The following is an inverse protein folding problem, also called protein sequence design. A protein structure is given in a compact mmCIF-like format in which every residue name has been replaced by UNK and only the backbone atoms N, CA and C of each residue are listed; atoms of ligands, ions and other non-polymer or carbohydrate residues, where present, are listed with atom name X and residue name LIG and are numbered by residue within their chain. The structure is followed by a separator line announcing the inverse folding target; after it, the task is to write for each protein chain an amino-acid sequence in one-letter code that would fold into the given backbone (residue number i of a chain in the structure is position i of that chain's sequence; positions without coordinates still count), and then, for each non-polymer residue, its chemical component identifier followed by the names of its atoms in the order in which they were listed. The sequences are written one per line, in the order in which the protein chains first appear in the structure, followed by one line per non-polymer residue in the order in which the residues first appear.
data_IF_483939255964
#
_entry.id   IF_483939255964
#
_cell.length_a   1.000
_cell.length_b   1.000
_cell.length_c   1.000
_cell.angle_alpha   90.00
_cell.angle_beta   90.00
_cell.angle_gamma   90.00
#
_symmetry.space_group_name_H-M   'P 1'
#
loop_
_entity.id
_entity.type
_entity.pdbx_description
1 polymer ?
#
# COMPACT_ATOMS: atom_id res chain seq x y z
N UNK A 1 8.28 8.69 13.69
CA UNK A 1 9.53 7.56 13.82
C UNK A 1 8.96 6.83 12.69
N UNK A 2 9.44 7.02 11.25
CA UNK A 2 9.05 5.85 10.89
C UNK A 2 10.08 4.76 10.60
N UNK A 3 9.32 4.32 11.52
CA UNK A 3 9.66 2.47 11.94
C UNK A 3 9.60 1.62 10.10
N UNK A 4 10.80 1.90 9.38
CA UNK A 4 10.86 1.05 8.79
C UNK A 4 11.28 -0.75 8.88
N UNK A 5 9.92 -1.00 8.65
CA UNK A 5 9.94 -2.81 8.75
C UNK A 5 10.55 -3.12 7.56
N UNK A 6 12.14 -3.46 8.02
CA UNK A 6 13.16 -4.10 7.68
C UNK A 6 12.68 -5.43 7.33
N UNK A 7 12.90 -6.01 6.01
CA UNK A 7 11.81 -7.24 5.43
C UNK A 7 12.49 -8.08 6.00
N UNK A 8 12.11 -9.37 6.76
CA UNK A 8 13.24 -10.83 7.12
C UNK A 8 14.14 -11.62 5.97
N UNK A 9 14.07 -10.63 4.84
CA UNK A 9 14.59 -11.18 3.55
C UNK A 9 15.91 -10.38 3.46
N UNK A 10 15.19 -9.07 3.76
CA UNK A 10 16.33 -8.15 3.80
C UNK A 10 17.65 -7.85 4.99
N UNK A 11 16.99 -9.03 6.10
CA UNK A 11 17.88 -8.93 7.11
C UNK A 11 18.51 -10.10 7.28
N UNK A 12 18.18 -10.92 6.17
CA UNK A 12 19.11 -12.63 5.56
C UNK A 12 20.09 -12.01 4.79
N UNK A 13 19.34 -11.25 3.48
CA UNK A 13 20.22 -10.58 2.47
C UNK A 13 20.08 -11.14 1.10
N UNK A 14 18.73 -11.93 1.32
CA UNK A 14 18.83 -12.70 -0.21
C UNK A 14 17.34 -11.97 -0.59
N UNK A 15 16.74 -12.44 -1.69
CA UNK A 15 15.64 -12.36 -2.87
C UNK A 15 14.42 -12.75 -2.01
N UNK A 16 12.98 -12.16 -2.01
CA UNK A 16 11.94 -12.84 -1.98
C UNK A 16 11.58 -13.92 -2.51
N UNK A 17 12.32 -14.22 -3.99
CA UNK A 17 12.08 -15.55 -4.25
C UNK A 17 13.37 -16.43 -4.10
N UNK A 18 14.09 -16.41 -3.09
CA UNK A 18 15.33 -17.09 -2.76
C UNK A 18 14.47 -18.18 -2.45
N UNK A 19 15.57 -19.72 -3.16
CA UNK A 19 15.19 -21.19 -2.48
C UNK A 19 15.35 -20.96 -1.08
N UNK A 20 14.81 -22.20 -0.50
CA UNK A 20 15.20 -22.80 0.44
C UNK A 20 16.73 -22.83 1.18
N UNK A 21 17.43 -22.91 0.22
CA UNK A 21 18.85 -23.76 0.27
C UNK A 21 19.60 -22.24 0.41
N UNK A 22 19.02 -21.14 -0.94
CA UNK A 22 19.87 -19.90 -0.59
C UNK A 22 20.16 -19.26 0.88
N UNK A 23 18.57 -19.31 1.23
CA UNK A 23 17.83 -18.99 2.67
C UNK A 23 19.04 -19.54 3.69
N UNK A 24 19.31 -20.75 4.05
CA UNK A 24 20.36 -21.41 4.87
C UNK A 24 21.79 -21.24 4.63
N UNK A 25 22.06 -20.94 3.18
CA UNK A 25 23.49 -20.82 2.89
C UNK A 25 23.70 -19.19 3.53
N UNK A 26 22.63 -17.86 3.08
CA UNK A 26 22.86 -16.52 3.75
C UNK A 26 22.67 -16.28 5.21
N UNK A 27 21.99 -17.14 5.76
CA UNK A 27 21.93 -17.04 7.44
C UNK A 27 23.06 -17.46 7.67
N UNK A 28 24.04 -18.39 7.21
CA UNK A 28 25.06 -19.35 8.09
C UNK A 28 26.36 -18.30 7.89
N UNK A 29 26.54 -17.73 6.56
CA UNK A 29 27.01 -16.64 5.96
C UNK A 29 26.94 -15.47 6.89
N UNK A 30 25.78 -14.65 7.21
CA UNK A 30 25.20 -13.77 7.75
C UNK A 30 25.88 -14.45 9.39
N UNK A 31 25.46 -15.29 10.30
CA UNK A 31 25.10 -15.63 11.35
C UNK A 31 26.79 -15.66 11.95
N UNK A 32 27.85 -15.93 11.15
CA UNK A 32 29.05 -16.11 11.10
C UNK A 32 29.94 -14.40 11.35
N UNK A 33 28.62 -13.39 10.49
CA UNK A 33 29.20 -12.19 10.72
C UNK A 33 28.88 -11.42 11.95
N UNK A 34 27.48 -11.99 12.36
CA UNK A 34 26.64 -11.54 13.41
C UNK A 34 27.10 -11.94 15.08
N UNK A 35 28.16 -12.99 15.01
CA UNK A 35 28.07 -14.02 15.91
C UNK A 35 29.24 -12.73 16.99
N UNK A 36 28.67 -12.88 18.27
CA UNK A 36 29.31 -12.12 19.63
C UNK A 36 30.26 -12.81 19.82
N UNK A 37 30.81 -13.50 19.43
CA UNK A 37 32.42 -14.17 19.74
C UNK A 37 33.63 -13.07 18.72
N UNK A 38 33.12 -12.62 17.81
CA UNK A 38 33.90 -12.34 16.68
C UNK A 38 33.55 -10.74 16.87
N UNK A 39 32.63 -10.62 17.66
CA UNK A 39 32.51 -9.22 17.59
C UNK A 39 32.56 -8.41 19.21
N UNK A 40 33.76 -8.89 19.97
CA UNK A 40 33.83 -8.19 21.20
C UNK A 40 33.63 -6.99 21.27
N UNK A 41 34.08 -6.03 20.70
CA UNK A 41 33.84 -4.78 21.13
C UNK A 41 32.66 -4.18 20.67
N UNK A 42 31.79 -5.06 20.34
CA UNK A 42 29.92 -4.72 20.11
C UNK A 42 29.37 -5.76 20.61
N UNK A 43 29.25 -6.42 21.30
CA UNK A 43 28.38 -7.33 22.19
C UNK A 43 27.01 -6.99 21.97
N UNK A 44 26.65 -6.14 22.55
CA UNK A 44 25.37 -6.13 22.91
C UNK A 44 24.37 -5.86 21.23
N UNK A 45 25.33 -5.26 20.17
CA UNK A 45 24.41 -4.94 18.68
C UNK A 45 24.86 -6.39 18.18
N UNK A 46 25.78 -6.78 18.29
CA UNK A 46 25.96 -8.31 17.76
C UNK A 46 25.11 -9.37 18.50
N UNK A 47 24.63 -9.81 19.85
CA UNK A 47 23.48 -10.39 20.54
C UNK A 47 22.19 -10.13 19.92
N UNK A 48 22.06 -8.87 19.67
CA UNK A 48 20.57 -8.43 19.56
C UNK A 48 20.38 -8.90 17.64
N UNK A 49 21.05 -8.24 17.36
CA UNK A 49 20.95 -8.74 15.84
C UNK A 49 20.92 -10.27 15.21
N UNK A 50 21.83 -11.11 15.92
CA UNK A 50 21.68 -12.52 16.16
C UNK A 50 20.59 -12.92 16.31
N UNK A 51 20.18 -12.47 17.03
CA UNK A 51 18.32 -12.67 17.87
C UNK A 51 17.42 -12.60 16.57
N UNK A 52 17.75 -11.25 16.25
CA UNK A 52 16.70 -10.92 15.02
C UNK A 52 17.00 -12.21 13.91
N UNK A 53 18.30 -12.11 13.39
CA UNK A 53 18.66 -13.44 12.34
C UNK A 53 18.10 -14.37 12.40
N UNK A 54 18.01 -15.12 13.91
CA UNK A 54 17.77 -16.71 14.46
C UNK A 54 16.21 -16.68 14.13
N UNK A 55 15.53 -15.05 14.31
CA UNK A 55 13.79 -15.13 14.75
C UNK A 55 13.27 -15.06 13.00
N UNK A 56 14.48 -13.66 11.84
CA UNK A 56 14.13 -14.52 10.77
C UNK A 56 14.38 -15.86 10.04
N UNK A 57 15.43 -16.40 10.04
CA UNK A 57 15.93 -17.80 9.15
C UNK A 57 14.29 -18.60 10.44
N UNK A 58 14.17 -18.65 11.38
CA UNK A 58 13.10 -19.61 11.94
C UNK A 58 11.78 -19.50 11.18
N UNK A 59 11.45 -18.20 10.56
CA UNK A 59 10.15 -17.84 10.22
C UNK A 59 10.22 -18.23 8.23
N UNK A 60 11.09 -17.88 7.89
CA UNK A 60 11.81 -18.16 6.39
C UNK A 60 11.99 -19.71 5.87
N UNK A 61 12.43 -20.31 7.20
CA UNK A 61 13.01 -21.70 6.45
C UNK A 61 12.04 -22.72 6.63
N UNK A 62 10.74 -22.70 7.80
CA UNK A 62 9.29 -23.31 7.47
C UNK A 62 8.58 -22.97 5.90
N UNK A 63 8.47 -23.67 4.88
CA UNK A 63 7.62 -23.73 4.16
C UNK A 63 6.05 -23.00 4.45
N UNK A 64 5.57 -23.44 5.44
CA UNK A 64 4.11 -22.86 5.86
C UNK A 64 4.19 -21.30 6.59
N UNK A 65 5.60 -21.08 7.10
CA UNK A 65 6.03 -20.01 8.41
C UNK A 65 6.06 -18.83 7.61
N UNK A 66 6.91 -19.22 6.22
CA UNK A 66 7.09 -18.43 5.20
C UNK A 66 5.87 -17.80 4.31
N UNK A 67 5.29 -18.61 4.09
CA UNK A 67 3.72 -18.38 3.14
C UNK A 67 3.08 -17.28 4.32
N UNK A 68 2.74 -17.67 5.36
CA UNK A 68 1.97 -17.01 6.34
C UNK A 68 2.72 -15.29 6.42
N UNK A 69 4.08 -15.15 6.69
CA UNK A 69 4.83 -14.02 6.82
C UNK A 69 4.71 -13.26 5.18
N UNK A 70 4.62 -13.74 4.11
CA UNK A 70 4.75 -13.75 2.36
C UNK A 70 3.11 -13.29 2.46
N UNK A 71 2.21 -13.86 3.21
CA UNK A 71 0.75 -13.41 3.23
C UNK A 71 0.22 -11.71 4.00
N UNK A 72 0.50 -12.45 5.26
CA UNK A 72 0.36 -11.17 6.54
C UNK A 72 1.25 -10.48 6.64
N UNK A 73 2.41 -10.93 6.69
CA UNK A 73 3.92 -9.64 7.01
C UNK A 73 4.23 -9.23 8.48
N UNK A 74 3.60 -10.61 9.13
CA UNK A 74 3.00 -10.92 10.64
C UNK A 74 4.31 -11.61 11.18
N UNK A 75 5.19 -11.12 11.72
CA UNK A 75 6.66 -11.84 12.11
C UNK A 75 6.88 -12.40 13.54
N UNK A 76 5.62 -11.45 14.45
CA UNK A 76 5.41 -12.48 15.76
C UNK A 76 4.35 -13.27 16.40
N UNK A 77 4.02 -13.82 15.57
CA UNK A 77 2.59 -14.85 14.77
C UNK A 77 3.02 -15.77 16.37
N UNK A 78 2.73 -16.11 17.40
CA UNK A 78 2.89 -17.24 18.11
C UNK A 78 2.59 -18.28 17.08
N UNK A 79 2.66 -19.93 17.51
CA UNK A 79 2.25 -21.36 16.77
C UNK A 79 1.32 -21.53 16.88
N UNK A 80 0.15 -21.23 18.02
CA UNK A 80 -0.95 -20.64 18.28
C UNK A 80 -2.13 -19.78 17.03
N UNK A 81 -1.37 -19.24 17.42
CA UNK A 81 -1.66 -17.83 15.85
C UNK A 81 -1.77 -18.55 14.12
N UNK A 82 -0.16 -19.25 14.38
CA UNK A 82 -0.05 -19.85 13.20
C UNK A 82 -1.31 -21.32 13.04
N UNK A 83 -1.40 -22.21 14.15
CA UNK A 83 -2.42 -23.55 13.54
C UNK A 83 -3.62 -22.66 14.06
N UNK A 84 -3.95 -21.72 14.25
CA UNK A 84 -5.39 -21.10 14.07
C UNK A 84 -6.00 -20.54 12.37
N UNK A 85 -4.42 -19.59 12.25
CA UNK A 85 -4.82 -19.10 10.94
C UNK A 85 -4.69 -20.30 9.46
N UNK A 86 -4.03 -21.07 10.06
CA UNK A 86 -4.14 -22.49 8.38
C UNK A 86 -5.36 -23.51 8.58
N UNK A 87 -6.09 -23.44 10.04
CA UNK A 87 -7.22 -23.84 9.99
C UNK A 87 -8.41 -23.09 9.64
N UNK A 88 -8.41 -21.56 9.67
CA UNK A 88 -9.44 -20.65 8.86
C UNK A 88 -9.05 -20.81 7.44
N UNK A 89 -7.90 -20.83 7.22
CA UNK A 89 -7.59 -20.65 5.69
C UNK A 89 -8.39 -21.97 5.22
N UNK A 90 -8.12 -23.32 5.45
CA UNK A 90 -8.64 -24.15 5.41
C UNK A 90 -10.16 -24.45 5.07
N UNK A 91 -10.40 -23.97 6.39
CA UNK A 91 -12.21 -23.85 6.47
C UNK A 91 -12.71 -22.92 5.26
N UNK A 92 -12.46 -21.50 5.44
CA UNK A 92 -12.85 -20.91 4.85
C UNK A 92 -11.94 -20.63 2.98
N UNK A 93 -12.11 -20.45 1.95
CA UNK A 93 -11.27 -20.05 0.45
C UNK A 93 -10.62 -19.02 1.00
N UNK A 94 -9.57 -19.27 0.21
CA UNK A 94 -8.69 -17.66 -0.41
C UNK A 94 -9.73 -16.77 -1.04
N UNK A 95 -10.21 -15.30 -0.07
CA UNK A 95 -11.10 -14.75 -0.39
C UNK A 95 -10.02 -14.08 -2.03
N UNK A 96 -10.93 -14.15 -3.08
CA UNK A 96 -10.32 -13.19 -4.81
C UNK A 96 -10.92 -12.31 -4.35
N UNK A 97 -10.44 -10.86 -5.45
CA UNK A 97 -11.39 -9.91 -5.62
C UNK A 97 -12.55 -9.64 -6.26
N UNK A 98 -12.69 -11.00 -7.17
CA UNK A 98 -13.75 -11.43 -7.59
C UNK A 98 -15.17 -11.86 -6.39
N UNK A 99 -14.82 -12.48 -5.62
CA UNK A 99 -15.31 -12.76 -4.77
C UNK A 99 -16.11 -10.90 -3.96
N UNK A 100 -15.06 -10.47 -3.79
CA UNK A 100 -15.68 -9.39 -3.36
C UNK A 100 -16.52 -8.61 -4.15
N UNK A 101 -16.33 -8.46 -5.13
CA UNK A 101 -17.09 -7.70 -6.83
C UNK A 101 -18.41 -8.58 -6.32
N UNK A 102 -18.41 -10.00 -6.38
CA UNK A 102 -19.78 -10.78 -6.56
C UNK A 102 -20.63 -10.58 -4.92
N UNK A 103 -19.95 -10.10 -3.74
CA UNK A 103 -20.40 -9.56 -2.54
C UNK A 103 -21.35 -8.50 -2.53
N UNK A 104 -20.45 -7.29 -3.25
CA UNK A 104 -20.88 -6.30 -3.34
C UNK A 104 -22.13 -6.27 -4.33
N UNK A 105 -22.19 -6.91 -5.40
CA UNK A 105 -23.46 -6.78 -6.07
C UNK A 105 -24.32 -7.15 -5.90
N UNK A 106 -24.26 -8.37 -5.08
CA UNK A 106 -25.44 -8.91 -4.29
C UNK A 106 -26.02 -8.42 -3.13
N UNK A 107 -24.88 -7.41 -2.37
CA UNK A 107 -25.52 -6.82 -1.32
C UNK A 107 -26.24 -5.25 -1.30
N UNK A 108 -25.42 -4.71 -2.95
CA UNK A 108 -26.46 -2.97 -2.78
C UNK A 108 -27.52 -3.81 -3.53
N UNK A 109 -28.45 -2.79 -2.95
CA UNK A 109 -29.66 -2.52 -2.88
C UNK A 109 -30.73 -3.43 -2.87
N UNK A 110 -29.92 -4.28 -1.80
CA UNK A 110 -30.69 -5.63 -1.49
C UNK A 110 -31.43 -5.57 -0.35
N UNK A 111 -32.29 -6.62 0.29
CA UNK A 111 -32.89 -6.81 1.21
C UNK A 111 -32.26 -6.43 2.99
N UNK A 112 -30.86 -7.19 2.66
CA UNK A 112 -29.81 -7.30 3.77
C UNK A 112 -29.54 -5.76 3.92
N UNK A 113 -29.36 -4.87 2.93
CA UNK A 113 -28.63 -3.45 3.17
C UNK A 113 -29.64 -2.62 3.31
N UNK A 114 -31.06 -2.49 3.31
CA UNK A 114 -31.84 -2.02 3.90
C UNK A 114 -32.13 -2.36 5.30
N UNK A 115 -32.23 -3.36 5.74
CA UNK A 115 -32.31 -3.79 6.69
C UNK A 115 -30.87 -3.38 7.70
N UNK A 116 -30.11 -3.71 7.28
CA UNK A 116 -28.62 -3.18 7.73
C UNK A 116 -28.97 -1.67 8.27
N UNK A 117 -29.31 -0.67 7.27
CA UNK A 117 -29.47 0.71 7.50
C UNK A 117 -30.37 0.97 8.29
N UNK A 118 -31.28 0.22 8.32
CA UNK A 118 -32.55 0.48 9.25
C UNK A 118 -32.34 0.08 11.09
N UNK A 119 -31.23 -0.79 11.09
CA UNK A 119 -30.59 -1.56 12.29
C UNK A 119 -29.90 -0.24 12.78
N UNK A 120 -28.90 0.28 11.98
CA UNK A 120 -27.62 1.62 12.57
C UNK A 120 -28.41 2.84 12.44
N UNK A 121 -29.68 3.11 11.84
CA UNK A 121 -30.07 4.22 12.20
C UNK A 121 -31.15 4.35 13.42
N UNK A 122 -32.16 3.06 13.79
CA UNK A 122 -32.42 2.77 15.40
C UNK A 122 -31.15 3.07 16.12
N UNK A 123 -29.99 2.20 15.73
CA UNK A 123 -28.96 2.80 17.01
C UNK A 123 -28.02 3.65 17.30
N UNK A 124 -28.18 4.34 15.76
CA UNK A 124 -27.19 5.56 15.97
C UNK A 124 -27.98 6.82 15.93
N UNK A 125 -29.39 6.86 16.33
CA UNK A 125 -30.22 7.78 16.46
C UNK A 125 -30.16 8.49 15.15
N UNK A 126 -30.19 7.50 13.79
CA UNK A 126 -30.33 8.47 12.56
C UNK A 126 -29.12 9.60 12.38
N UNK A 127 -28.12 9.24 12.93
CA UNK A 127 -26.59 9.88 12.42
C UNK A 127 -26.20 9.13 11.15
N UNK A 128 -26.32 9.90 9.91
CA UNK A 128 -25.76 9.37 8.56
C UNK A 128 -24.28 9.08 8.67
N UNK A 129 -23.86 10.03 9.79
CA UNK A 129 -21.99 9.76 9.38
C UNK A 129 -21.66 8.34 9.88
N UNK A 130 -22.18 7.86 10.55
CA UNK A 130 -22.07 7.11 11.83
C UNK A 130 -22.58 5.81 10.86
N UNK A 131 -23.72 5.89 10.34
CA UNK A 131 -24.11 4.58 9.86
C UNK A 131 -23.68 4.53 8.37
N UNK A 132 -22.66 5.38 7.85
CA UNK A 132 -21.78 5.25 6.83
C UNK A 132 -20.63 4.29 7.07
N UNK A 133 -20.30 4.76 8.64
CA UNK A 133 -19.09 3.72 9.42
C UNK A 133 -19.14 2.22 9.25
N UNK A 134 -21.12 1.94 9.75
CA UNK A 134 -21.00 0.33 9.84
C UNK A 134 -21.79 -0.41 9.14
N UNK A 135 -22.44 0.39 7.55
CA UNK A 135 -22.58 -0.38 6.20
C UNK A 135 -21.60 -0.55 5.67
N UNK A 136 -21.47 -1.95 5.35
CA UNK A 136 -20.56 -2.49 4.48
C UNK A 136 -20.77 -2.19 3.14
N UNK A 137 -19.24 -1.71 2.35
CA UNK A 137 -19.21 -1.13 1.19
C UNK A 137 -19.91 0.44 1.10
N UNK A 138 -20.52 0.96 1.90
CA UNK A 138 -20.82 1.90 1.93
C UNK A 138 -19.99 3.41 1.68
N UNK A 139 -20.43 4.37 0.80
CA UNK A 139 -19.44 5.92 0.42
C UNK A 139 -20.19 6.97 0.92
N UNK A 140 -19.84 7.71 0.62
CA UNK A 140 -20.23 9.09 1.05
C UNK A 140 -21.26 9.41 -0.12
N UNK A 141 -20.80 8.88 -1.24
CA UNK A 141 -21.88 9.30 -2.44
C UNK A 141 -22.87 8.22 -2.52
N UNK A 142 -23.11 7.69 -1.56
CA UNK A 142 -24.19 6.38 -1.59
C UNK A 142 -25.60 7.03 -0.46
N UNK A 143 -25.12 7.92 0.28
CA UNK A 143 -25.82 8.58 0.75
C UNK A 143 -27.40 9.60 0.23
N UNK A 144 -27.24 9.69 -1.05
CA UNK A 144 -28.84 10.31 -1.45
C UNK A 144 -29.27 9.17 -1.40
N UNK A 145 -28.97 7.72 -2.10
CA UNK A 145 -30.02 6.60 -1.93
C UNK A 145 -30.05 5.76 -0.77
N UNK A 146 -29.31 5.74 0.56
CA UNK A 146 -29.76 6.12 1.88
C UNK A 146 -30.88 6.80 2.41
N UNK A 147 -30.91 8.37 2.08
CA UNK A 147 -32.12 8.90 2.30
C UNK A 147 -33.11 8.58 1.57
N UNK A 148 -33.20 8.24 0.66
CA UNK A 148 -34.82 7.83 -0.44
C UNK A 148 -35.09 6.50 0.67
N UNK A 149 -34.15 5.89 0.61
CA UNK A 149 -34.88 4.07 1.34
C UNK A 149 -35.17 4.94 2.44
N UNK A 150 -34.60 5.54 3.67
CA UNK A 150 -35.41 6.50 4.91
C UNK A 150 -36.36 6.73 5.11
N UNK A 151 -36.19 7.92 3.78
CA UNK A 151 -37.44 9.02 3.64
C UNK A 151 -38.78 8.03 3.39
N UNK A 152 -38.42 6.89 2.68
CA UNK A 152 -39.98 6.40 2.21
C UNK A 152 -39.92 5.64 3.19
N UNK A 153 -39.15 4.84 4.14
CA UNK A 153 -39.81 4.31 5.66
C UNK A 153 -40.58 5.07 6.85
N UNK A 154 -39.97 6.09 6.82
CA UNK A 154 -40.17 7.07 7.58
C UNK A 154 -41.65 7.67 7.04
N UNK A 155 -41.98 7.98 6.00
CA UNK A 155 -43.51 8.05 5.05
C UNK A 155 -44.25 6.85 5.42
N UNK A 156 -43.71 5.62 5.29
CA UNK A 156 -44.28 3.86 5.87
C UNK A 156 -44.83 4.17 7.64
N UNK A 157 -44.23 5.54 8.00
CA UNK A 157 -44.61 5.36 9.66
C UNK A 157 -43.47 4.31 10.14
N UNK A 158 -42.70 3.22 9.72
CA UNK A 158 -41.89 2.30 10.24
C UNK A 158 -41.12 3.08 11.08
N UNK A 159 -40.28 4.26 10.39
CA UNK A 159 -39.31 4.72 11.45
C UNK A 159 -39.71 5.92 11.75
N UNK A 160 -38.73 6.31 12.99
CA UNK A 160 -39.08 6.99 13.60
C UNK A 160 -38.19 8.67 13.17
N UNK A 161 -38.60 9.77 13.16
CA UNK A 161 -38.10 10.75 12.57
C UNK A 161 -37.08 11.47 13.69
N UNK A 162 -35.55 11.76 13.43
CA UNK A 162 -34.49 12.04 14.24
C UNK A 162 -33.96 13.29 13.82
N UNK A 163 -34.20 13.69 15.32
CA UNK A 163 -33.43 15.32 14.79
C UNK A 163 -32.34 14.91 14.42
N UNK A 164 -31.16 14.04 14.77
CA UNK A 164 -29.87 14.19 14.14
C UNK A 164 -30.11 13.68 12.62
N UNK A 165 -30.92 13.07 12.30
CA UNK A 165 -31.24 12.92 11.00
C UNK A 165 -31.69 13.76 9.94
N UNK A 166 -32.27 14.55 10.32
CA UNK A 166 -32.77 15.92 9.30
C UNK A 166 -31.13 17.17 10.15
N UNK A 167 -30.61 17.27 10.59
CA UNK A 167 -29.56 18.01 10.99
C UNK A 167 -28.42 17.33 9.96
N UNK A 168 -28.25 15.97 9.74
CA UNK A 168 -27.69 15.77 8.19
C UNK A 168 -27.64 15.64 7.28
N UNK A 169 -29.02 15.61 7.34
CA UNK A 169 -30.02 16.18 5.51
C UNK A 169 -29.23 17.58 5.03
N UNK A 170 -29.54 18.61 6.17
CA UNK A 170 -29.16 19.68 6.48
C UNK A 170 -27.78 19.92 5.78
N UNK A 171 -27.12 19.36 6.68
CA UNK A 171 -25.45 19.28 6.58
C UNK A 171 -24.94 18.83 5.12
N UNK A 172 -25.38 18.15 4.44
CA UNK A 172 -24.99 17.51 3.27
C UNK A 172 -25.43 17.96 1.77
N UNK A 173 -26.88 19.08 2.21
CA UNK A 173 -26.94 19.92 1.67
C UNK A 173 -25.92 20.94 1.07
N UNK A 174 -25.52 21.69 2.63
CA UNK A 174 -24.67 22.37 2.29
C UNK A 174 -23.19 21.84 2.08
N UNK A 175 -22.72 20.46 1.92
CA UNK A 175 -21.55 20.27 1.19
C UNK A 175 -21.86 19.91 -0.42
N UNK A 176 -22.50 19.50 -1.00
CA UNK A 176 -22.84 19.00 -2.17
C UNK A 176 -22.90 20.59 -2.45
N UNK A 177 -23.52 21.27 -2.38
CA UNK A 177 -23.01 22.52 -3.09
C UNK A 177 -21.94 23.04 -3.09
N UNK A 178 -21.02 23.03 -1.55
CA UNK A 178 -19.58 23.54 -1.76
C UNK A 178 -18.79 22.46 -2.63
N UNK A 179 -19.04 21.02 -2.70
CA UNK A 179 -18.65 20.49 -4.04
C UNK A 179 -19.11 20.46 -5.53
N UNK A 180 -19.87 21.14 -5.58
CA UNK A 180 -20.36 21.49 -6.73
C UNK A 180 -19.30 22.49 -7.07
N UNK A 181 -19.06 23.35 -6.30
CA UNK A 181 -18.43 25.01 -6.36
C UNK A 181 -16.89 24.17 -7.02
N UNK A 182 -16.27 23.32 -5.99
CA UNK A 182 -15.27 22.84 -5.74
C UNK A 182 -14.91 22.01 -6.73
N UNK A 183 -16.06 21.20 -7.79
CA UNK A 183 -15.77 20.35 -8.87
C UNK A 183 -15.97 21.72 -10.36
N UNK A 184 -16.40 22.69 -10.12
CA UNK A 184 -16.69 23.74 -10.93
C UNK A 184 -15.05 24.87 -10.77
N UNK A 185 -14.48 24.42 -10.15
CA UNK A 185 -13.31 25.48 -9.81
C UNK A 185 -11.87 24.40 -10.32
N UNK A 186 -12.32 22.99 -9.92
CA UNK A 186 -11.03 22.12 -10.26
C UNK A 186 -11.73 22.16 -11.70
N UNK A 187 -12.20 21.94 -12.42
CA UNK A 187 -12.52 22.26 -13.85
C UNK A 187 -11.80 23.27 -14.95
N UNK A 188 -12.16 24.27 -14.27
CA UNK A 188 -10.81 25.27 -15.00
C UNK A 188 -9.51 25.48 -14.44
N UNK A 189 -9.42 24.74 -13.35
CA UNK A 189 -8.17 24.78 -12.84
C UNK A 189 -7.66 23.46 -14.04
N UNK A 190 -7.87 22.51 -14.32
CA UNK A 190 -7.56 21.58 -15.11
C UNK A 190 -7.94 21.54 -16.26
N UNK A 191 -8.25 22.68 -17.20
CA UNK A 191 -8.04 23.26 -18.38
C UNK A 191 -6.91 24.06 -18.76
N UNK A 192 -6.30 25.23 -17.28
CA UNK A 192 -5.27 26.18 -17.02
C UNK A 192 -3.82 24.86 -17.07
N UNK A 193 -4.39 23.78 -16.45
CA UNK A 193 -3.14 23.16 -16.22
C UNK A 193 -2.45 22.21 -17.17
N UNK A 194 -3.47 21.50 -18.36
CA UNK A 194 -3.87 21.19 -20.14
C UNK A 194 -2.80 21.98 -20.74
N UNK A 195 -3.01 23.25 -20.65
CA UNK A 195 -2.26 24.53 -21.29
C UNK A 195 -0.96 24.56 -20.69
N UNK A 196 -0.45 24.44 -19.56
CA UNK A 196 0.73 24.58 -18.90
C UNK A 196 1.67 23.21 -19.53
N UNK A 197 0.78 21.80 -19.18
CA UNK A 197 1.44 20.71 -20.03
C UNK A 197 1.32 20.20 -20.97
N UNK A 198 1.01 21.16 -22.27
CA UNK A 198 1.21 22.03 -23.39
C UNK A 198 2.40 22.60 -23.83
N UNK A 199 2.60 23.40 -22.93
CA UNK A 199 3.76 23.83 -22.72
C UNK A 199 4.76 23.56 -22.52
N UNK A 200 5.20 22.73 -21.47
CA UNK A 200 5.80 22.12 -21.10
C UNK A 200 6.40 20.58 -21.74
N UNK A 201 5.40 20.10 -22.26
CA UNK A 201 5.57 19.29 -23.46
C UNK A 201 6.69 19.95 -24.53
N UNK A 202 6.23 21.20 -24.98
CA UNK A 202 7.17 21.84 -25.93
C UNK A 202 8.57 22.26 -25.65
N UNK A 203 8.52 22.51 -24.28
CA UNK A 203 10.11 22.59 -23.61
C UNK A 203 10.55 21.36 -23.85
N UNK A 204 10.37 20.12 -23.17
CA UNK A 204 10.67 19.09 -23.54
C UNK A 204 11.25 18.47 -24.50
N UNK A 205 10.12 18.37 -26.03
CA UNK A 205 10.76 18.34 -27.08
C UNK A 205 12.17 18.61 -27.38
N UNK A 206 12.73 19.83 -27.19
CA UNK A 206 13.77 20.66 -27.16
C UNK A 206 15.01 19.79 -26.24
N UNK A 207 14.72 19.17 -25.28
CA UNK A 207 15.70 18.21 -24.44
C UNK A 207 16.16 16.83 -24.63
N UNK A 208 15.22 16.52 -24.81
CA UNK A 208 14.96 15.06 -25.39
C UNK A 208 15.93 14.40 -26.47
N UNK A 209 17.34 14.52 -27.17
CA UNK A 209 18.24 13.80 -27.04
C UNK A 209 19.50 13.31 -26.45
N UNK A 210 19.28 12.39 -25.37
CA UNK A 210 20.35 11.55 -24.79
C UNK A 210 21.66 11.79 -25.12
N UNK A 211 21.56 11.37 -26.39
CA UNK A 211 22.71 11.59 -27.37
C UNK A 211 23.71 12.97 -27.57
N UNK A 212 23.07 14.17 -27.30
CA UNK A 212 23.34 15.22 -27.59
C UNK A 212 24.17 15.72 -26.40
N UNK A 213 23.04 14.95 -25.12
CA UNK A 213 23.60 15.34 -23.52
C UNK A 213 24.66 14.63 -23.86
N UNK A 214 25.16 12.93 -23.74
CA UNK A 214 26.48 12.85 -23.70
C UNK A 214 28.00 12.97 -24.43
N UNK A 215 27.13 13.43 -25.67
CA UNK A 215 28.42 14.43 -26.62
C UNK A 215 28.60 15.41 -26.57
N UNK A 216 27.91 16.05 -25.63
CA UNK A 216 28.06 17.95 -25.07
C UNK A 216 28.85 17.69 -23.89
N UNK A 217 28.56 15.88 -22.81
CA UNK A 217 30.02 15.83 -22.26
C UNK A 217 31.13 15.55 -22.36
N UNK A 218 31.08 14.45 -23.66
CA UNK A 218 32.42 13.72 -23.84
C UNK A 218 33.31 15.20 -24.18
N UNK A 219 32.89 15.67 -25.44
CA UNK A 219 33.63 16.83 -25.92
C UNK A 219 34.16 17.77 -24.68
N UNK A 220 33.62 18.02 -23.52
CA UNK A 220 34.14 18.73 -22.28
C UNK A 220 34.86 18.43 -21.96
N UNK A 221 34.96 16.74 -21.57
CA UNK A 221 35.80 16.45 -20.48
C UNK A 221 36.22 15.54 -20.75
N UNK A 222 36.59 14.85 -22.37
CA UNK A 222 37.20 14.27 -22.94
C UNK A 222 38.76 14.35 -23.14
N UNK A 223 39.79 13.85 -22.22
CA UNK A 223 41.05 14.45 -22.16
C UNK A 223 41.84 13.08 -23.05
N UNK A 224 42.45 14.28 -24.13
CA UNK A 224 42.93 13.50 -25.92
C UNK A 224 43.95 12.47 -25.05
N UNK A 225 44.67 11.32 -25.70
CA UNK A 225 45.43 10.36 -25.07
C UNK A 225 46.90 10.91 -25.85
N UNK A 226 47.80 11.07 -25.10
CA UNK A 226 48.80 11.80 -25.07
C UNK A 226 49.67 10.52 -26.27
N UNK A 227 50.13 11.11 -27.41
CA UNK A 227 51.49 10.12 -28.21
C UNK A 227 52.61 10.06 -27.62
N UNK A 228 52.48 8.76 -27.30
CA UNK A 228 53.85 8.28 -27.07
C UNK A 228 54.57 8.11 -28.17
N UNK A 229 55.71 9.18 -28.58
CA UNK A 229 56.56 8.80 -29.52
C UNK A 229 57.61 7.91 -29.54
N UNK A 230 57.53 6.80 -29.86
CA UNK A 230 59.00 5.67 -30.16
C UNK A 230 59.79 6.10 -30.65
N UNK A 231 61.16 6.29 -30.27
CA UNK A 231 62.17 6.58 -31.14
C UNK A 231 62.77 5.50 -31.12
N UNK A 232 63.19 5.51 -32.53
CA UNK A 232 63.87 4.09 -32.90
C UNK A 232 65.08 4.08 -33.14
N UNK A 233 66.26 3.87 -32.24
CA UNK A 233 67.51 3.88 -32.04
C UNK A 233 67.77 3.15 -33.93
N UNK A 234 68.74 3.74 -34.40
CA UNK A 234 69.12 3.09 -36.00
C UNK A 234 70.62 3.44 -34.97
N UNK A 235 71.84 2.22 -35.59
CA UNK A 235 73.24 1.67 -35.28
C UNK A 235 73.85 2.27 -36.54
N UNK A 236 75.35 2.41 -36.08
CA UNK A 236 76.40 2.70 -36.66
C UNK A 236 76.70 4.17 -37.33
#
# INVERSE_FOLDING_TARGET
MDTQKISLYELIGVNKQATQAEITKAYRIMALRVHPDKNPGDYENAQKNFQKLNEAYNILSDSKKRQLYDTTGETEASDEFFEAYEYYRGLYGKLKMEDIDSFAAKYKDSSDEIEDIVRFYLEKNGDMREILHYVPLSERADLPRFWNILDDLIQAKKLPKSKKYEASKKKVRDIKEEKEIIENDTKEKSENNENMMALIRKIKGRQNDPEEFFNHLEEKYGKKPVKKTLKKRKIK
#
